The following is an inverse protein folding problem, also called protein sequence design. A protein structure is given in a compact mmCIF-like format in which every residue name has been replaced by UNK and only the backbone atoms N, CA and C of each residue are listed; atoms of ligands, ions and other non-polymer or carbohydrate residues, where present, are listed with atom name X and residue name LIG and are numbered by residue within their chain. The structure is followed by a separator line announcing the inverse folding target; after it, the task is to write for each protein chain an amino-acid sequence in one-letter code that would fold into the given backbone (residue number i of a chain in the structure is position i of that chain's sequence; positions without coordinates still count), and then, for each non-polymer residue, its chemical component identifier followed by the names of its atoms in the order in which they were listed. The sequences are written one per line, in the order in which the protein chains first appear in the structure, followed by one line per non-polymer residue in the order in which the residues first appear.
data_IF_078973293670
#
_entry.id   IF_078973293670
#
_cell.length_a   1.000
_cell.length_b   1.000
_cell.length_c   1.000
_cell.angle_alpha   90.00
_cell.angle_beta   90.00
_cell.angle_gamma   90.00
#
_symmetry.space_group_name_H-M   'P 1'
#
loop_
_entity.id
_entity.type
_entity.pdbx_description
1 polymer ?
#
# COMPACT_ATOMS: atom_id res chain seq x y z
N UNK A 1 -12.52 0.53 -73.24
CA UNK A 1 -11.20 0.62 -73.23
C UNK A 1 -10.97 1.23 -72.02
N UNK A 2 -10.81 0.67 -70.57
CA UNK A 2 -9.83 0.06 -69.75
C UNK A 2 -8.82 1.40 -69.48
N UNK A 3 -9.03 1.35 -68.57
CA UNK A 3 -8.19 0.60 -67.41
C UNK A 3 -8.61 0.69 -65.77
N UNK A 4 -8.91 -0.43 -64.75
CA UNK A 4 -8.95 -0.22 -63.89
C UNK A 4 -7.59 -0.12 -63.13
N UNK A 5 -6.83 0.93 -62.04
CA UNK A 5 -6.10 0.61 -61.21
C UNK A 5 -6.07 0.45 -59.97
N UNK A 6 -6.11 -0.96 -58.98
CA UNK A 6 -5.95 -1.64 -58.27
C UNK A 6 -4.99 -1.05 -57.19
N UNK A 7 -5.38 -0.54 -56.08
CA UNK A 7 -4.73 -0.25 -54.92
C UNK A 7 -5.15 -0.84 -53.74
N UNK A 8 -4.15 -2.18 -54.03
CA UNK A 8 -4.39 -3.12 -52.57
C UNK A 8 -3.46 -3.03 -51.35
N UNK A 9 -4.04 -2.27 -50.66
CA UNK A 9 -3.50 -1.46 -49.48
C UNK A 9 -3.69 -2.75 -48.90
N UNK A 10 -2.41 -3.28 -48.17
CA UNK A 10 -2.13 -4.21 -46.94
C UNK A 10 -2.55 -3.73 -45.55
N UNK A 11 -3.27 -4.19 -44.56
CA UNK A 11 -3.49 -3.83 -43.36
C UNK A 11 -2.56 -3.38 -42.84
N UNK A 12 -2.55 -2.54 -41.95
CA UNK A 12 -1.26 -2.23 -40.89
C UNK A 12 -1.08 -3.49 -40.21
N UNK A 13 0.35 -3.97 -40.27
CA UNK A 13 0.50 -4.69 -39.40
C UNK A 13 0.76 -4.22 -37.35
N UNK A 14 -0.38 -4.71 -37.29
CA UNK A 14 -0.85 -4.36 -35.53
C UNK A 14 0.08 -5.52 -34.67
N UNK A 15 0.94 -5.00 -34.43
CA UNK A 15 1.90 -5.43 -33.20
C UNK A 15 1.42 -5.92 -31.88
N UNK A 16 1.55 -6.45 -30.99
CA UNK A 16 0.87 -6.64 -29.72
C UNK A 16 1.41 -5.69 -28.90
N UNK A 17 2.62 -4.85 -29.53
CA UNK A 17 3.11 -3.27 -28.39
C UNK A 17 2.43 -2.56 -28.94
N UNK A 18 1.82 -2.28 -30.19
CA UNK A 18 1.22 -1.05 -30.25
C UNK A 18 0.26 -0.98 -30.07
N UNK A 19 -0.47 -2.47 -30.09
CA UNK A 19 -1.78 -2.52 -28.98
C UNK A 19 -2.24 -1.62 -27.64
N UNK A 20 -0.81 -2.12 -26.67
CA UNK A 20 -0.62 -2.10 -25.18
C UNK A 20 -0.29 -0.78 -25.16
N UNK A 21 0.55 -0.10 -26.00
CA UNK A 21 0.99 1.29 -26.07
C UNK A 21 -0.24 2.41 -25.75
N UNK A 22 -1.38 1.84 -27.10
CA UNK A 22 -2.65 2.59 -27.09
C UNK A 22 -3.74 2.73 -26.06
N UNK A 23 -3.95 1.48 -25.25
CA UNK A 23 -4.37 1.18 -24.30
C UNK A 23 -3.75 2.05 -23.10
N UNK A 24 -2.07 1.96 -23.13
CA UNK A 24 -1.50 2.63 -21.56
C UNK A 24 -1.76 4.05 -21.69
N UNK A 25 -1.77 4.87 -22.66
CA UNK A 25 -1.55 6.08 -23.88
C UNK A 25 -3.28 6.99 -23.43
N UNK A 26 -4.71 5.64 -23.30
CA UNK A 26 -5.48 6.31 -22.99
C UNK A 26 -5.98 6.30 -20.94
N UNK A 27 -4.78 5.94 -19.80
CA UNK A 27 -4.81 5.59 -19.26
C UNK A 27 -3.94 7.28 -18.62
N UNK A 28 -3.55 8.13 -18.75
CA UNK A 28 -2.98 9.38 -18.47
C UNK A 28 -3.21 10.50 -19.22
N UNK A 29 -4.57 10.67 -19.55
CA UNK A 29 -5.53 11.80 -19.76
C UNK A 29 -6.20 12.24 -18.61
N UNK A 30 -5.64 13.08 -17.42
CA UNK A 30 -7.20 13.70 -16.46
C UNK A 30 -7.47 14.84 -17.83
N UNK A 31 -9.29 14.30 -17.68
CA UNK A 31 -10.32 14.98 -17.76
C UNK A 31 -10.79 15.71 -18.42
N UNK A 32 -11.15 14.83 -20.14
CA UNK A 32 -12.57 15.88 -20.19
C UNK A 32 -13.96 14.98 -20.93
N UNK A 33 -14.55 15.10 -20.61
CA UNK A 33 -16.27 14.78 -20.97
C UNK A 33 -16.28 13.59 -20.84
N UNK A 34 -17.31 13.03 -19.57
CA UNK A 34 -18.63 11.98 -20.02
C UNK A 34 -19.53 11.94 -21.51
N UNK A 35 -18.76 12.01 -22.43
CA UNK A 35 -19.14 11.78 -24.19
C UNK A 35 -18.69 11.46 -25.21
N UNK A 36 -18.09 9.90 -24.56
CA UNK A 36 -17.68 9.09 -26.02
C UNK A 36 -17.77 7.20 -25.73
N UNK A 37 -18.92 7.16 -24.53
CA UNK A 37 -19.10 5.86 -24.47
C UNK A 37 -19.83 5.19 -25.55
N UNK A 38 -20.35 6.06 -26.95
CA UNK A 38 -21.70 6.09 -27.78
C UNK A 38 -20.38 4.84 -28.89
N UNK A 39 -20.52 4.24 -29.42
CA UNK A 39 -20.20 3.40 -30.44
C UNK A 39 -18.79 2.83 -30.94
N UNK A 40 -17.72 2.04 -29.72
CA UNK A 40 -17.34 1.09 -30.11
C UNK A 40 -17.90 -0.28 -30.97
N UNK A 41 -18.14 0.19 -32.09
CA UNK A 41 -18.89 -1.30 -32.90
C UNK A 41 -17.90 -2.17 -32.81
N UNK A 42 -18.44 -3.25 -32.30
CA UNK A 42 -18.08 -4.76 -32.20
C UNK A 42 -16.81 -4.52 -33.52
N UNK A 43 -15.85 -5.20 -32.86
CA UNK A 43 -14.78 -5.96 -34.41
C UNK A 43 -14.97 -7.15 -34.14
N UNK A 44 -14.88 -7.72 -35.15
CA UNK A 44 -14.90 -9.26 -35.72
C UNK A 44 -13.87 -10.21 -34.79
N UNK A 45 -14.44 -11.07 -34.85
CA UNK A 45 -13.49 -12.29 -34.07
C UNK A 45 -12.14 -12.40 -33.48
N UNK A 46 -12.87 -12.16 -31.96
CA UNK A 46 -11.49 -12.10 -31.42
C UNK A 46 -10.19 -12.66 -31.92
N UNK A 47 -8.61 -12.56 -31.16
CA UNK A 47 -7.65 -13.18 -31.49
C UNK A 47 -7.80 -14.53 -30.89
N UNK A 48 -6.99 -15.25 -31.49
CA UNK A 48 -6.67 -17.17 -30.19
C UNK A 48 -6.55 -16.82 -28.95
N UNK A 49 -7.04 -17.22 -28.26
CA UNK A 49 -6.95 -16.83 -26.41
C UNK A 49 -7.47 -15.53 -26.15
N UNK A 50 -8.43 -14.70 -26.58
CA UNK A 50 -8.95 -14.06 -26.58
C UNK A 50 -10.60 -14.38 -26.21
N UNK A 51 -11.15 -14.28 -24.73
CA UNK A 51 -12.36 -14.56 -25.09
C UNK A 51 -13.26 -13.87 -24.47
N UNK A 52 -14.42 -13.02 -25.04
CA UNK A 52 -15.31 -12.40 -24.72
C UNK A 52 -16.27 -12.88 -23.02
N UNK A 53 -15.68 -11.83 -22.05
CA UNK A 53 -16.01 -12.36 -20.48
C UNK A 53 -17.66 -12.53 -20.43
N UNK A 54 -18.17 -13.75 -20.89
CA UNK A 54 -19.48 -14.14 -20.32
C UNK A 54 -19.32 -13.57 -18.85
N UNK A 55 -20.93 -12.78 -18.62
CA UNK A 55 -21.07 -12.28 -17.23
C UNK A 55 -21.29 -13.05 -16.22
N UNK A 56 -21.79 -14.01 -17.17
CA UNK A 56 -22.06 -15.52 -16.18
C UNK A 56 -20.37 -16.39 -15.84
N UNK A 57 -19.57 -16.24 -16.63
CA UNK A 57 -18.28 -17.05 -16.59
C UNK A 57 -17.94 -16.10 -15.19
N UNK A 58 -17.62 -14.38 -15.65
CA UNK A 58 -17.06 -13.69 -14.53
C UNK A 58 -17.51 -13.77 -12.87
N UNK A 59 -19.25 -14.15 -12.83
CA UNK A 59 -19.73 -14.33 -12.03
C UNK A 59 -19.94 -15.53 -11.48
N UNK A 60 -19.79 -16.98 -12.29
CA UNK A 60 -18.75 -17.61 -11.94
C UNK A 60 -17.31 -17.99 -10.67
N UNK A 61 -16.77 -17.50 -11.64
CA UNK A 61 -14.99 -17.65 -11.65
C UNK A 61 -15.18 -16.47 -10.04
N UNK A 62 -15.87 -15.45 -9.84
CA UNK A 62 -15.42 -14.42 -8.97
C UNK A 62 -16.35 -14.78 -7.34
N UNK A 63 -17.78 -15.68 -7.71
CA UNK A 63 -18.46 -16.05 -6.48
C UNK A 63 -18.35 -17.19 -5.81
N UNK A 64 -17.44 -18.23 -6.65
CA UNK A 64 -16.89 -19.75 -6.31
C UNK A 64 -15.88 -19.84 -5.03
N UNK A 65 -16.40 -19.83 -3.71
CA UNK A 65 -15.63 -19.61 -2.64
C UNK A 65 -14.58 -20.67 -3.37
N UNK A 66 -14.40 -21.81 -3.29
CA UNK A 66 -13.72 -23.05 -3.50
C UNK A 66 -12.53 -22.79 -4.80
N UNK A 67 -12.27 -21.98 -5.08
CA UNK A 67 -10.69 -22.27 -6.04
C UNK A 67 -10.56 -20.83 -6.99
N UNK A 68 -9.78 -20.79 -5.89
CA UNK A 68 -8.13 -19.89 -6.54
C UNK A 68 -7.43 -21.21 -7.12
N UNK A 69 -7.41 -21.32 -8.40
CA UNK A 69 -6.73 -22.38 -8.62
C UNK A 69 -5.48 -22.39 -8.07
N UNK A 70 -4.78 -23.43 -7.22
CA UNK A 70 -3.05 -23.31 -6.96
C UNK A 70 -1.86 -22.89 -8.19
N UNK A 71 -1.80 -21.35 -7.30
CA UNK A 71 -0.80 -20.79 -8.16
C UNK A 71 -0.06 -21.75 -8.71
N UNK A 72 0.50 -21.66 -10.24
CA UNK A 72 1.25 -22.59 -10.88
C UNK A 72 2.73 -21.97 -10.34
N UNK A 73 3.59 -22.86 -9.92
CA UNK A 73 4.77 -22.83 -9.09
C UNK A 73 5.95 -21.24 -10.09
N UNK A 74 6.19 -20.54 -9.55
CA UNK A 74 7.28 -19.64 -10.28
C UNK A 74 5.67 -18.48 -11.54
N UNK A 75 4.71 -18.63 -11.39
CA UNK A 75 4.31 -17.48 -12.01
C UNK A 75 4.36 -16.09 -11.21
N UNK A 76 4.80 -15.07 -11.94
CA UNK A 76 4.88 -13.57 -11.43
C UNK A 76 3.86 -13.28 -10.44
N UNK A 77 2.39 -13.60 -10.22
CA UNK A 77 1.67 -13.71 -9.06
C UNK A 77 1.64 -14.48 -8.20
N UNK A 78 2.81 -15.68 -8.17
CA UNK A 78 2.78 -16.40 -6.80
C UNK A 78 3.00 -15.57 -5.61
N UNK A 79 1.87 -15.12 -5.37
CA UNK A 79 1.68 -14.61 -3.82
C UNK A 79 2.35 -15.03 -2.91
N UNK A 80 3.21 -14.02 -2.20
CA UNK A 80 4.35 -14.61 -1.68
C UNK A 80 3.53 -15.55 -0.28
N UNK A 81 4.11 -17.25 -0.13
CA UNK A 81 3.25 -17.83 0.92
C UNK A 81 3.68 -17.41 2.23
N UNK A 82 2.49 -16.91 2.97
CA UNK A 82 2.88 -16.57 4.60
C UNK A 82 4.07 -17.50 4.82
N UNK A 83 4.70 -16.56 5.33
CA UNK A 83 5.97 -17.05 6.13
C UNK A 83 5.60 -18.20 7.24
N UNK A 84 6.19 -19.41 6.81
CA UNK A 84 6.31 -20.56 7.89
C UNK A 84 6.56 -20.74 9.31
N UNK A 85 8.40 -19.99 8.58
CA UNK A 85 9.38 -19.98 9.91
C UNK A 85 9.09 -18.12 10.91
N UNK A 86 9.54 -18.35 12.07
CA UNK A 86 9.61 -16.96 13.04
C UNK A 86 10.28 -15.75 12.15
N UNK A 87 9.74 -14.48 12.13
CA UNK A 87 10.24 -13.74 11.84
C UNK A 87 11.85 -13.34 12.48
N UNK A 88 12.64 -13.24 11.34
CA UNK A 88 13.80 -12.51 11.60
C UNK A 88 13.78 -10.86 11.20
N UNK A 89 14.23 -10.20 12.36
CA UNK A 89 14.09 -8.82 11.99
C UNK A 89 15.42 -8.64 11.12
N UNK A 90 15.06 -7.80 10.28
CA UNK A 90 16.02 -7.19 9.06
C UNK A 90 16.85 -6.36 9.60
N UNK A 91 15.88 -4.85 10.28
CA UNK A 91 17.18 -3.70 10.55
C UNK A 91 17.13 -3.54 12.01
N UNK A 92 16.85 -4.35 12.80
CA UNK A 92 16.55 -4.02 14.74
C UNK A 92 17.38 -5.78 15.34
N UNK A 93 18.16 -5.10 15.92
CA UNK A 93 18.65 -6.54 16.67
C UNK A 93 16.98 -7.17 17.74
N UNK A 94 17.49 -8.03 17.65
CA UNK A 94 16.36 -9.03 18.39
C UNK A 94 15.99 -8.35 19.47
N UNK A 95 16.83 -7.80 20.48
CA UNK A 95 16.02 -6.65 21.67
C UNK A 95 16.15 -5.61 21.36
N UNK A 96 16.14 -4.82 20.36
CA UNK A 96 15.52 -3.76 19.79
C UNK A 96 14.32 -3.98 18.99
N UNK A 97 14.21 -5.23 18.49
CA UNK A 97 12.68 -5.52 17.97
C UNK A 97 11.71 -5.67 18.90
N UNK A 98 11.78 -6.40 20.33
CA UNK A 98 11.25 -6.50 21.12
C UNK A 98 10.57 -5.44 22.07
N UNK A 99 11.39 -3.92 21.83
CA UNK A 99 11.22 -2.98 22.07
C UNK A 99 10.30 -2.14 21.47
N UNK A 100 10.61 -2.40 19.96
CA UNK A 100 9.43 -1.80 18.51
C UNK A 100 8.21 -2.14 18.97
N UNK A 101 8.02 -3.83 18.90
CA UNK A 101 6.72 -4.69 19.00
C UNK A 101 5.92 -4.17 20.55
N UNK A 102 6.68 -3.82 21.78
CA UNK A 102 6.30 -3.40 23.09
C UNK A 102 5.55 -2.13 22.58
N UNK A 103 6.55 -1.22 21.93
CA UNK A 103 5.96 0.42 21.73
C UNK A 103 4.63 0.34 20.68
N UNK A 104 4.76 -0.89 19.63
CA UNK A 104 3.85 -1.10 18.82
C UNK A 104 2.05 -1.53 18.95
N UNK A 105 2.53 -2.42 20.48
CA UNK A 105 1.16 -2.58 21.66
C UNK A 105 0.68 -1.74 22.30
N UNK A 106 1.66 -0.70 22.95
CA UNK A 106 1.01 0.37 23.88
C UNK A 106 0.43 1.60 22.58
N UNK A 107 0.63 1.71 21.36
CA UNK A 107 0.55 3.10 20.48
C UNK A 107 -1.45 2.29 20.38
N UNK A 108 -1.12 0.76 20.09
CA UNK A 108 -2.57 0.44 19.70
C UNK A 108 -3.47 -0.04 20.55
N UNK A 109 -3.20 0.49 22.03
CA UNK A 109 -3.87 0.47 23.20
C UNK A 109 -4.66 -1.18 22.91
N UNK A 110 -4.36 -2.01 22.00
CA UNK A 110 -4.97 -3.59 22.23
C UNK A 110 -4.04 -4.63 21.96
N UNK A 111 -4.39 -5.53 22.69
CA UNK A 111 -3.78 -6.69 22.59
C UNK A 111 -4.13 -8.24 21.76
N UNK A 112 -4.25 -7.35 20.19
CA UNK A 112 -4.06 -8.09 18.85
C UNK A 112 -2.83 -8.79 19.30
N UNK A 113 -2.37 -9.77 19.41
CA UNK A 113 -1.08 -10.47 19.52
C UNK A 113 -0.90 -10.28 17.66
N UNK A 114 -1.21 -10.94 16.90
CA UNK A 114 -0.77 -11.14 15.47
C UNK A 114 -1.01 -9.41 14.89
N UNK A 115 -1.55 -9.14 15.06
CA UNK A 115 -1.80 -7.60 13.82
C UNK A 115 -0.89 -6.36 14.70
N UNK A 116 -0.18 -7.05 16.33
CA UNK A 116 0.67 -5.89 16.50
C UNK A 116 2.47 -6.29 16.28
N UNK A 117 2.26 -8.22 16.07
CA UNK A 117 3.33 -8.68 15.62
C UNK A 117 3.76 -7.99 14.24
N UNK A 118 2.78 -8.16 13.34
CA UNK A 118 2.51 -7.61 11.73
C UNK A 118 3.08 -6.25 11.93
N UNK A 119 2.19 -5.53 12.31
CA UNK A 119 2.88 -4.03 12.75
C UNK A 119 4.34 -3.59 13.00
N UNK A 120 5.00 -4.47 14.00
CA UNK A 120 6.43 -4.14 14.17
C UNK A 120 6.99 -4.80 13.08
N UNK A 121 6.66 -6.06 12.78
CA UNK A 121 7.45 -6.64 11.54
C UNK A 121 7.17 -5.37 9.92
N UNK A 122 6.35 -4.42 9.71
CA UNK A 122 6.26 -3.52 9.25
C UNK A 122 7.14 -2.31 9.25
N UNK A 123 7.28 -1.84 10.64
CA UNK A 123 8.51 -1.07 10.59
C UNK A 123 9.61 -1.36 10.59
N UNK A 124 10.02 -2.24 10.93
CA UNK A 124 11.38 -3.24 10.92
C UNK A 124 11.91 -3.20 9.18
N UNK A 125 10.82 -3.84 8.67
CA UNK A 125 10.95 -3.52 6.98
C UNK A 125 10.77 -2.60 6.32
N UNK A 126 10.19 -1.36 7.10
CA UNK A 126 10.19 0.24 6.64
C UNK A 126 11.32 0.70 6.64
N UNK A 127 11.86 0.70 8.02
CA UNK A 127 12.94 1.02 8.25
C UNK A 127 14.78 0.65 7.43
N UNK A 128 14.68 -0.95 7.32
CA UNK A 128 15.22 -1.41 6.22
C UNK A 128 15.56 -1.46 5.07
N UNK A 129 14.24 -0.81 4.14
CA UNK A 129 14.35 -0.54 2.79
C UNK A 129 14.50 0.91 2.59
N UNK A 130 15.10 1.64 3.85
CA UNK A 130 14.44 3.13 3.67
C UNK A 130 15.42 4.02 3.24
N UNK A 131 16.71 3.05 2.92
CA UNK A 131 17.97 3.99 2.30
C UNK A 131 17.85 3.59 0.79
N UNK A 132 17.26 2.39 0.25
CA UNK A 132 17.02 1.80 -0.89
C UNK A 132 15.77 2.82 -1.58
N UNK A 133 14.66 2.72 -1.04
CA UNK A 133 13.84 3.30 -1.65
C UNK A 133 14.19 5.07 -1.53
N UNK A 134 15.16 5.58 -0.46
CA UNK A 134 15.58 7.05 -0.58
C UNK A 134 16.10 7.70 -1.72
N UNK A 135 16.96 6.62 -2.18
CA UNK A 135 18.54 6.31 -3.30
C UNK A 135 17.73 6.56 -4.80
N UNK A 136 16.34 5.43 -5.08
CA UNK A 136 15.59 5.43 -5.72
C UNK A 136 14.80 6.47 -6.27
N UNK A 137 13.97 7.09 -5.01
CA UNK A 137 13.74 8.34 -5.26
C UNK A 137 14.16 9.65 -5.88
N UNK A 138 15.72 9.68 -5.57
CA UNK A 138 16.42 11.21 -6.00
C UNK A 138 16.85 10.43 -6.94
N UNK A 139 16.74 9.53 -7.33
CA UNK A 139 17.14 9.01 -9.30
C UNK A 139 15.88 8.80 -10.08
N UNK A 140 14.71 9.29 -9.68
CA UNK A 140 13.65 9.29 -10.70
C UNK A 140 13.93 10.44 -11.54
N UNK A 141 13.54 10.17 -12.95
CA UNK A 141 13.72 11.45 -13.82
C UNK A 141 12.76 11.94 -13.92
N UNK A 142 13.05 13.51 -14.02
CA UNK A 142 12.21 14.51 -13.99
C UNK A 142 10.68 14.49 -14.66
N UNK A 143 10.06 13.25 -15.37
CA UNK A 143 8.75 13.49 -15.81
C UNK A 143 8.61 12.55 -14.48
N UNK A 144 8.64 11.25 -14.58
CA UNK A 144 8.78 10.47 -13.40
C UNK A 144 8.04 10.84 -12.07
N UNK A 145 9.36 12.18 -11.67
CA UNK A 145 9.06 13.11 -10.38
C UNK A 145 7.59 13.87 -10.32
N UNK A 146 7.97 14.53 -11.31
CA UNK A 146 6.46 15.28 -12.06
C UNK A 146 5.28 14.84 -11.53
N UNK A 147 4.98 13.18 -12.02
CA UNK A 147 3.96 13.32 -12.08
C UNK A 147 3.75 11.92 -10.55
N UNK A 148 4.85 11.77 -9.96
CA UNK A 148 4.39 11.61 -8.52
C UNK A 148 4.30 12.86 -7.56
N UNK A 149 4.82 13.82 -8.09
CA UNK A 149 4.70 15.16 -7.23
C UNK A 149 3.16 15.51 -7.70
N UNK A 150 2.53 15.46 -9.05
CA UNK A 150 1.07 15.63 -9.17
C UNK A 150 0.15 14.62 -8.49
N UNK A 151 0.47 13.59 -8.36
CA UNK A 151 -0.50 12.36 -7.57
C UNK A 151 -0.59 12.33 -6.16
N UNK A 152 0.95 12.28 -6.09
CA UNK A 152 0.98 11.85 -4.41
C UNK A 152 1.44 13.55 -3.51
N UNK A 153 1.56 14.55 -4.17
CA UNK A 153 2.03 15.58 -3.96
C UNK A 153 3.25 16.12 -3.22
N UNK A 154 3.91 17.26 -3.66
CA UNK A 154 5.10 17.72 -3.30
C UNK A 154 5.76 17.05 -1.51
N UNK A 155 4.95 17.42 -0.75
CA UNK A 155 5.56 16.89 0.29
C UNK A 155 6.17 15.72 0.55
N UNK A 156 5.17 14.59 0.00
CA UNK A 156 5.80 13.36 -0.08
C UNK A 156 6.46 12.81 -0.24
N UNK A 157 6.40 13.23 -1.96
CA UNK A 157 8.13 13.06 -2.90
C UNK A 157 9.11 13.39 -2.05
N UNK A 158 9.05 14.74 -1.43
CA UNK A 158 10.45 15.03 -1.17
C UNK A 158 10.73 14.25 0.57
N UNK A 159 9.86 13.94 1.22
CA UNK A 159 9.97 13.17 2.44
C UNK A 159 10.40 11.43 1.84
N UNK A 160 10.30 11.06 0.99
CA UNK A 160 11.06 10.32 0.27
C UNK A 160 12.23 10.07 0.13
N UNK A 161 12.74 11.72 -0.49
CA UNK A 161 14.01 11.74 -0.88
C UNK A 161 14.65 12.13 0.23
N UNK A 162 14.34 12.89 1.28
CA UNK A 162 15.22 13.29 2.64
C UNK A 162 14.45 12.34 4.06
N UNK A 163 13.89 11.66 3.94
CA UNK A 163 13.61 10.96 5.46
C UNK A 163 14.85 9.90 5.52
N UNK A 164 15.01 9.95 7.05
CA UNK A 164 16.27 9.16 7.55
C UNK A 164 15.11 8.42 8.90
N UNK A 165 14.70 7.46 8.50
CA UNK A 165 13.97 6.47 9.81
C UNK A 165 14.49 5.45 10.36
N UNK A 166 16.05 5.15 9.78
CA UNK A 166 16.67 4.56 10.53
C UNK A 166 17.54 5.26 11.32
N UNK A 167 17.99 6.49 11.32
CA UNK A 167 18.62 7.53 12.47
C UNK A 167 17.87 7.88 13.47
N UNK A 168 16.66 8.26 13.42
CA UNK A 168 15.41 8.72 13.60
C UNK A 168 14.94 7.10 14.60
N UNK A 169 15.08 5.78 13.99
CA UNK A 169 14.94 4.77 15.00
C UNK A 169 16.21 4.80 16.39
N UNK A 170 16.87 5.13 15.99
CA UNK A 170 18.28 4.79 16.62
C UNK A 170 18.90 5.72 17.65
N UNK A 171 18.15 6.85 17.82
CA UNK A 171 18.29 8.16 18.54
C UNK A 171 17.42 7.47 19.27
N UNK A 172 16.02 7.31 19.02
CA UNK A 172 14.69 7.28 19.48
C UNK A 172 15.07 6.13 20.40
N UNK A 173 15.88 4.93 20.48
CA UNK A 173 15.64 3.77 21.27
C UNK A 173 16.81 4.10 22.23
N UNK A 174 18.09 4.80 21.69
CA UNK A 174 19.12 5.16 22.41
C UNK A 174 18.36 6.10 23.55
N UNK A 175 17.47 7.31 23.13
CA UNK A 175 16.50 8.11 24.20
C UNK A 175 15.78 7.35 25.12
N UNK A 176 14.66 6.39 24.86
CA UNK A 176 14.32 5.17 25.36
C UNK A 176 14.96 4.14 26.42
N UNK A 177 16.62 3.87 25.99
CA UNK A 177 17.36 3.19 27.07
C UNK A 177 17.50 4.44 28.08
N UNK A 178 17.88 5.78 27.66
CA UNK A 178 17.75 6.85 28.50
C UNK A 178 16.97 7.04 29.40
N UNK A 179 16.00 7.14 29.30
CA UNK A 179 14.64 7.35 30.00
C UNK A 179 14.40 6.11 30.95
N UNK A 180 14.49 5.12 30.42
CA UNK A 180 14.77 3.60 31.43
C UNK A 180 15.14 3.36 32.63
N UNK A 181 17.37 3.91 32.04
CA UNK A 181 17.88 4.37 32.99
C UNK A 181 17.71 5.10 34.31
N UNK A 182 16.90 6.45 33.91
CA UNK A 182 16.64 7.51 34.58
C UNK A 182 15.40 7.07 35.56
N UNK A 183 15.16 6.13 35.52
CA UNK A 183 14.15 5.30 36.42
C UNK A 183 14.67 3.87 37.41
N UNK A 184 15.94 3.75 36.97
CA UNK A 184 16.58 2.81 37.66
C UNK A 184 16.15 1.66 36.97
N UNK A 185 16.10 1.74 35.80
CA UNK A 185 15.95 0.07 34.94
C UNK A 185 17.50 0.03 34.26
N UNK A 186 17.34 -1.35 33.79
CA UNK A 186 18.24 -1.65 32.74
C UNK A 186 17.81 -1.40 31.34
N UNK A 187 16.84 -1.31 31.27
CA UNK A 187 16.24 -0.99 29.28
C UNK A 187 14.43 -0.48 29.88
N UNK A 188 13.71 -0.82 28.50
CA UNK A 188 12.48 -0.16 28.69
C UNK A 188 11.65 -1.55 28.78
N UNK A 189 11.81 -2.28 27.93
CA UNK A 189 11.21 -3.46 28.35
C UNK A 189 11.00 -4.29 30.03
N UNK A 190 12.27 -3.69 30.99
CA UNK A 190 12.50 -4.14 32.30
C UNK A 190 11.46 -3.03 33.21
N UNK A 191 11.13 -2.44 32.46
CA UNK A 191 10.00 -0.83 33.10
C UNK A 191 9.06 -1.25 33.80
N UNK A 192 8.60 -1.34 34.70
CA UNK A 192 7.04 -1.77 34.91
C UNK A 192 6.71 -1.10 33.99
N UNK A 193 4.92 -1.89 33.95
CA UNK A 193 4.17 -1.08 32.96
C UNK A 193 3.51 0.15 33.09
N UNK A 194 3.33 0.72 33.99
CA UNK A 194 2.54 1.58 34.48
C UNK A 194 3.62 3.07 34.42
N UNK A 195 4.82 2.53 34.19
CA UNK A 195 6.09 3.81 34.21
C UNK A 195 6.52 3.21 33.01
N UNK A 196 6.30 2.25 31.91
CA UNK A 196 6.27 2.64 30.39
C UNK A 196 5.52 3.70 30.01
N UNK A 197 4.20 3.72 30.13
CA UNK A 197 3.31 4.55 29.77
C UNK A 197 3.37 5.92 30.50
N UNK A 198 4.06 5.62 31.32
CA UNK A 198 4.69 7.38 32.00
C UNK A 198 5.67 7.72 30.91
N UNK A 199 7.02 7.23 30.15
CA UNK A 199 7.75 7.26 29.45
C UNK A 199 6.83 7.46 28.57
N UNK A 200 6.41 6.90 27.80
CA UNK A 200 5.35 6.99 25.90
C UNK A 200 4.73 8.48 26.42
N UNK A 201 3.98 8.53 27.62
CA UNK A 201 3.01 9.64 27.32
C UNK A 201 3.82 11.09 27.64
N UNK A 202 5.11 11.25 27.96
CA UNK A 202 6.09 12.33 27.93
C UNK A 202 6.14 12.70 26.50
N UNK A 203 6.22 11.42 25.59
CA UNK A 203 6.65 11.56 24.09
C UNK A 203 5.95 11.99 23.03
N UNK A 204 4.45 11.16 23.72
CA UNK A 204 3.36 11.30 22.81
C UNK A 204 2.91 12.95 22.33
N UNK A 205 1.71 12.66 21.40
CA UNK A 205 1.42 14.12 20.71
C UNK A 205 0.59 14.90 21.88
N UNK A 206 -0.02 14.06 23.35
CA UNK A 206 -0.78 14.09 23.93
C UNK A 206 0.09 14.92 25.58
N UNK A 207 1.41 15.24 25.03
CA UNK A 207 2.23 16.34 25.99
C UNK A 207 1.86 17.34 26.05
N UNK A 208 2.07 18.16 27.02
CA UNK A 208 1.60 19.68 27.30
C UNK A 208 2.53 20.31 26.94
N UNK A 209 4.28 19.99 26.65
CA UNK A 209 5.34 21.00 25.88
C UNK A 209 5.54 20.06 24.80
N UNK A 210 4.60 20.53 23.99
CA UNK A 210 4.60 20.00 22.31
C UNK A 210 5.73 20.51 21.43
N UNK A 211 6.02 21.64 22.16
CA UNK A 211 7.23 22.65 21.04
C UNK A 211 8.71 22.00 21.30
N UNK A 212 8.89 21.39 22.16
CA UNK A 212 9.78 20.68 22.48
C UNK A 212 10.18 19.32 22.10
N UNK A 213 11.08 19.55 21.33
CA UNK A 213 10.91 18.21 20.36
C UNK A 213 12.39 17.49 20.53
N UNK A 214 12.43 16.35 20.64
CA UNK A 214 13.39 15.83 21.49
C UNK A 214 13.60 14.02 20.09
N UNK A 215 14.29 12.97 20.04
CA UNK A 215 14.54 11.68 19.89
C UNK A 215 13.76 11.29 19.99
N UNK A 216 12.96 10.94 21.43
CA UNK A 216 11.60 10.22 21.59
C UNK A 216 10.74 10.48 21.12
N UNK A 217 10.40 11.77 21.06
CA UNK A 217 9.18 12.93 20.37
C UNK A 217 9.15 11.95 18.45
N UNK A 218 10.06 12.32 18.12
CA UNK A 218 10.72 11.92 16.58
C UNK A 218 10.21 10.41 16.74
N UNK A 219 10.94 9.55 17.47
CA UNK A 219 10.68 8.25 17.40
C UNK A 219 9.21 7.98 17.52
N UNK A 220 8.51 8.60 18.76
CA UNK A 220 7.18 7.81 18.54
C UNK A 220 6.29 8.53 17.73
N UNK A 221 6.25 10.05 16.91
CA UNK A 221 5.53 10.28 15.87
C UNK A 221 5.99 9.11 14.65
N UNK A 222 7.05 8.68 13.97
CA UNK A 222 7.20 7.78 13.36
C UNK A 222 6.90 6.75 13.61
N UNK A 223 6.69 6.30 14.26
CA UNK A 223 6.25 4.72 14.71
C UNK A 223 4.68 4.63 15.15
N UNK A 224 4.19 5.55 15.57
CA UNK A 224 3.00 5.45 15.31
C UNK A 224 2.52 6.05 14.11
N UNK A 225 2.94 6.51 13.14
CA UNK A 225 2.69 6.92 11.82
C UNK A 225 2.20 5.35 11.04
N UNK A 226 3.22 4.48 11.36
CA UNK A 226 3.83 3.51 10.22
C UNK A 226 2.93 2.11 11.14
N UNK A 227 3.22 2.10 12.33
CA UNK A 227 2.19 1.24 13.08
C UNK A 227 0.53 1.57 12.92
N UNK A 228 -0.02 2.69 13.01
CA UNK A 228 -1.36 2.51 12.23
C UNK A 228 -1.47 2.55 11.12
N UNK A 229 -0.33 2.80 9.62
CA UNK A 229 -0.36 2.44 8.53
C UNK A 229 -0.31 0.57 8.82
N UNK A 230 0.42 0.07 9.11
CA UNK A 230 -0.01 -1.22 9.19
C UNK A 230 -0.90 -2.08 9.71
N UNK A 231 -1.50 -1.73 10.44
CA UNK A 231 -2.69 -1.78 11.11
C UNK A 231 -4.20 -1.91 10.31
N UNK A 232 -4.24 -0.70 9.68
CA UNK A 232 -5.46 -0.32 8.83
C UNK A 232 -5.42 -0.56 7.09
N UNK A 233 -3.92 -1.81 7.39
CA UNK A 233 -3.35 -2.24 5.83
C UNK A 233 -3.70 -3.75 6.18
N UNK A 234 -3.54 -3.94 7.29
CA UNK A 234 -3.91 -5.67 7.58
C UNK A 234 -5.15 -5.99 7.72
N UNK A 235 -5.23 -7.35 7.50
CA UNK A 235 -6.71 -8.22 7.45
C UNK A 235 -7.49 -7.30 8.77
N UNK A 236 -7.04 -7.47 9.75
CA UNK A 236 -7.60 -6.91 10.96
C UNK A 236 -8.47 -5.18 10.85
N UNK A 237 -7.19 -4.44 10.42
CA UNK A 237 -7.84 -3.07 10.22
C UNK A 237 -8.73 -2.98 8.87
N UNK A 238 -9.17 -3.78 8.25
CA UNK A 238 -9.57 -3.63 6.95
C UNK A 238 -11.17 -4.39 7.47
N UNK A 239 -11.08 -5.22 8.01
CA UNK A 239 -12.65 -5.45 8.79
C UNK A 239 -12.61 -4.43 10.00
N UNK A 240 -12.13 -4.10 10.30
CA UNK A 240 -12.44 -2.83 11.35
C UNK A 240 -13.12 -1.55 10.41
N UNK A 241 -12.64 -1.32 9.40
CA UNK A 241 -12.79 0.14 8.77
C UNK A 241 -13.97 -0.12 7.62
N UNK A 242 -14.59 -1.59 8.14
CA UNK A 242 -15.59 -2.26 7.52
C UNK A 242 -15.63 -2.48 5.36
N UNK A 243 -13.80 -2.09 5.30
CA UNK A 243 -13.79 -1.74 3.73
C UNK A 243 -13.93 -2.94 2.98
N UNK A 244 -14.82 -2.44 2.03
CA UNK A 244 -15.34 -3.36 0.86
C UNK A 244 -14.91 -3.13 -0.46
N UNK A 245 -13.72 -2.81 -0.45
CA UNK A 245 -12.43 -2.16 -1.52
C UNK A 245 -12.78 -3.39 -2.69
N UNK A 246 -12.68 -3.76 -4.14
CA UNK A 246 -12.87 -4.06 -5.02
C UNK A 246 -14.06 -5.31 -4.91
N UNK A 247 -15.32 -5.49 -3.98
CA UNK A 247 -16.24 -6.13 -4.40
C UNK A 247 -16.68 -5.68 -5.36
N UNK A 248 -17.29 -6.85 -5.70
CA UNK A 248 -18.19 -6.88 -7.24
C UNK A 248 -19.46 -6.96 -6.55
N UNK A 249 -20.09 -5.71 -7.04
CA UNK A 249 -21.78 -5.23 -6.81
C UNK A 249 -22.61 -5.34 -8.31
N UNK A 250 -23.31 -6.33 -8.09
CA UNK A 250 -24.26 -6.44 -9.23
C UNK A 250 -24.94 -5.83 -9.28
N UNK A 251 -25.39 -4.68 -8.84
CA UNK A 251 -25.95 -3.30 -8.76
C UNK A 251 -25.32 -1.87 -7.73
N UNK A 252 -24.86 -1.28 -8.73
CA UNK A 252 -24.24 -0.61 -8.25
C UNK A 252 -25.03 0.59 -7.04
N UNK A 253 -23.68 0.58 -5.87
CA UNK A 253 -24.48 1.13 -5.04
C UNK A 253 -25.03 2.60 -4.79
N UNK A 254 -26.46 3.40 -4.63
CA UNK A 254 -26.49 4.51 -4.95
C UNK A 254 -27.43 5.03 -6.07
N UNK A 255 -27.15 3.74 -6.83
CA UNK A 255 -28.14 4.33 -8.14
C UNK A 255 -29.77 3.37 -7.47
N UNK A 256 -30.21 4.59 -6.84
CA UNK A 256 -32.63 3.92 -6.96
C UNK A 256 -32.47 4.31 -8.72
N UNK A 257 -32.76 3.32 -9.44
CA UNK A 257 -33.24 3.55 -10.64
C UNK A 257 -34.86 3.85 -10.81
N UNK A 258 -35.03 4.83 -10.24
CA UNK A 258 -36.85 5.56 -10.59
C UNK A 258 -36.95 5.03 -11.75
N UNK A 259 -37.48 4.06 -11.82
CA UNK A 259 -38.52 3.37 -12.72
C UNK A 259 -39.54 4.32 -13.19
N UNK A 260 -39.42 5.26 -14.58
CA UNK A 260 -40.21 6.28 -14.87
C UNK A 260 -41.31 5.24 -15.28
N UNK A 261 -42.52 4.57 -14.51
CA UNK A 261 -43.90 4.10 -15.19
C UNK A 261 -44.17 5.16 -16.90
N UNK A 262 -43.67 4.19 -17.39
CA UNK A 262 -44.65 5.12 -18.88
C UNK A 262 -46.39 4.23 -18.40
N UNK A 263 -47.03 5.88 -18.31
CA UNK A 263 -48.35 5.78 -18.70
C UNK A 263 -48.29 6.77 -20.10
#
# INVERSE_FOLDING_TARGET
MTEKNSKTGKPPDFSRRTALITIGESVAGFGVASRAWAEIKAPAALPPGVYEPSSDHLGHALMHSGRFHPIPFGCPTDYVRPRSEPFLPLYFSAAEFAVIRRLAQLILGETLPNTTEEAAQWVDLRVASAASVREAARHLDPLSRSLAVAYYGSGKVTALETAEPEETCRDGLAWLAGAARARGSDGFLSVPEEQQLVILNSISDGRPERQNENAGTRLFAFLKAEVIRAYYTSDTGLKELNYKGNAFYARSPGCDSKTKQST
#
